data_IF_274114268042
#
_entry.id   IF_274114268042
#
_cell.length_a   1.000
_cell.length_b   1.000
_cell.length_c   1.000
_cell.angle_alpha   90.00
_cell.angle_beta   90.00
_cell.angle_gamma   90.00
#
_symmetry.space_group_name_H-M   'P 1'
#
loop_
_entity.id
_entity.type
_entity.pdbx_description
1 polymer ?
#
# COMPACT_ATOMS: atom_id res chain seq x y z
N UNK A 1 17.82 -16.02 -13.42
CA UNK A 1 16.76 -15.25 -12.20
C UNK A 1 15.78 -15.88 -12.12
N UNK A 2 15.11 -16.43 -10.47
CA UNK A 2 14.40 -16.61 -10.70
C UNK A 2 12.71 -16.22 -11.17
N UNK A 3 12.04 -16.37 -12.19
CA UNK A 3 11.15 -15.58 -12.43
C UNK A 3 9.53 -16.18 -11.86
N UNK A 4 9.51 -15.74 -10.31
CA UNK A 4 8.33 -16.36 -10.18
C UNK A 4 6.81 -15.71 -10.49
N UNK A 5 6.72 -15.27 -11.24
CA UNK A 5 5.28 -14.39 -11.75
C UNK A 5 5.51 -14.44 -13.46
N UNK A 6 4.39 -15.38 -13.68
CA UNK A 6 3.73 -15.39 -14.92
C UNK A 6 3.37 -14.08 -15.49
N UNK A 7 3.55 -13.63 -16.89
CA UNK A 7 3.01 -12.49 -17.31
C UNK A 7 2.52 -12.96 -18.48
N UNK A 8 1.27 -12.37 -19.27
CA UNK A 8 0.31 -12.93 -20.32
C UNK A 8 0.22 -11.42 -20.64
N UNK A 9 0.73 -11.03 -22.01
CA UNK A 9 0.28 -9.75 -22.80
C UNK A 9 -0.97 -9.86 -23.18
N UNK A 10 -1.45 -9.01 -23.59
CA UNK A 10 -3.32 -8.73 -23.90
C UNK A 10 -3.71 -9.62 -25.63
N UNK A 11 -2.47 -9.76 -26.20
CA UNK A 11 -2.22 -10.60 -27.57
C UNK A 11 -1.75 -12.00 -27.16
N UNK A 12 -1.70 -12.36 -26.00
CA UNK A 12 -1.80 -13.90 -25.34
C UNK A 12 -2.47 -14.66 -24.90
N UNK A 13 -3.89 -13.44 -24.73
CA UNK A 13 -5.14 -14.46 -24.16
C UNK A 13 -6.37 -14.12 -25.07
N UNK A 14 -7.39 -14.42 -24.96
CA UNK A 14 -8.65 -14.01 -25.41
C UNK A 14 -9.56 -13.80 -23.73
N UNK A 15 -9.99 -12.64 -23.48
CA UNK A 15 -10.59 -12.92 -22.67
C UNK A 15 -12.71 -12.59 -23.10
N UNK A 16 -13.19 -13.48 -23.12
CA UNK A 16 -14.72 -13.60 -23.82
C UNK A 16 -15.09 -12.32 -23.26
N UNK A 17 -16.00 -11.80 -23.99
CA UNK A 17 -16.89 -10.83 -23.95
C UNK A 17 -18.23 -11.82 -23.00
N UNK A 18 -18.94 -10.89 -22.43
CA UNK A 18 -20.20 -11.31 -21.61
C UNK A 18 -21.04 -10.30 -21.62
N UNK A 19 -22.60 -10.58 -21.69
CA UNK A 19 -23.45 -9.72 -21.10
C UNK A 19 -23.68 -9.27 -19.99
N UNK A 20 -23.60 -8.00 -19.51
CA UNK A 20 -23.76 -7.26 -18.32
C UNK A 20 -25.05 -7.28 -17.73
N UNK A 21 -25.84 -8.01 -16.56
CA UNK A 21 -26.86 -7.30 -15.79
C UNK A 21 -27.45 -6.05 -16.12
N UNK A 22 -28.41 -6.60 -16.57
CA UNK A 22 -30.19 -5.17 -16.46
C UNK A 22 -29.44 -4.43 -15.02
N UNK A 23 -29.57 -2.92 -14.90
CA UNK A 23 -29.58 -2.71 -13.89
C UNK A 23 -31.19 -2.85 -13.14
N UNK A 24 -30.73 -2.78 -11.73
CA UNK A 24 -32.63 -2.56 -11.02
C UNK A 24 -33.12 -1.55 -11.32
N UNK A 25 -34.36 -1.67 -11.72
CA UNK A 25 -35.35 -0.43 -12.23
C UNK A 25 -35.32 -0.12 -13.26
N UNK A 26 -34.77 -0.24 -14.36
CA UNK A 26 -34.27 0.18 -15.84
C UNK A 26 -35.26 -0.96 -16.32
N UNK A 27 -35.93 -1.22 -17.43
CA UNK A 27 -36.17 -1.60 -18.75
C UNK A 27 -35.95 -1.24 -19.95
N UNK A 28 -35.45 -2.16 -20.66
CA UNK A 28 -35.25 -1.65 -22.14
C UNK A 28 -36.05 -1.31 -22.55
N UNK A 29 -36.69 -0.25 -23.88
CA UNK A 29 -37.90 0.00 -24.44
C UNK A 29 -38.04 -1.87 -25.31
N UNK A 30 -39.82 -1.42 -25.99
CA UNK A 30 -40.67 -2.50 -26.19
C UNK A 30 -39.57 -2.34 -27.65
N UNK A 31 -39.41 -3.64 -28.44
CA UNK A 31 -39.33 -4.08 -29.58
C UNK A 31 -37.85 -3.08 -29.94
N UNK A 32 -36.58 -3.13 -28.98
CA UNK A 32 -35.34 -2.71 -28.31
C UNK A 32 -34.72 -3.97 -29.59
N UNK A 33 -33.86 -3.83 -30.17
CA UNK A 33 -33.05 -2.21 -30.52
C UNK A 33 -33.98 -1.38 -31.71
N UNK A 34 -34.68 -2.12 -32.12
CA UNK A 34 -35.49 -1.58 -33.40
C UNK A 34 -36.99 -0.19 -32.96
N UNK A 35 -36.96 -0.27 -31.58
CA UNK A 35 -37.31 0.55 -31.19
C UNK A 35 -37.84 2.13 -31.72
N UNK A 36 -36.53 2.58 -32.69
CA UNK A 36 -36.94 3.83 -32.45
C UNK A 36 -35.23 3.89 -33.79
N UNK A 37 -35.18 5.10 -34.62
CA UNK A 37 -34.46 5.45 -35.42
C UNK A 37 -32.78 5.60 -34.98
N UNK A 38 -32.82 6.03 -33.94
CA UNK A 38 -30.88 6.20 -32.75
C UNK A 38 -30.64 4.93 -33.10
N UNK A 39 -31.45 4.07 -32.04
CA UNK A 39 -31.56 2.62 -31.97
C UNK A 39 -31.14 1.30 -32.93
N UNK A 40 -31.98 1.95 -34.11
CA UNK A 40 -31.21 1.00 -35.28
C UNK A 40 -29.91 1.71 -36.30
N UNK A 41 -29.93 2.80 -35.95
CA UNK A 41 -28.47 3.33 -36.68
C UNK A 41 -27.42 3.01 -35.93
N UNK A 42 -27.64 2.68 -34.56
CA UNK A 42 -26.36 2.56 -33.50
C UNK A 42 -26.25 0.82 -33.99
N UNK A 43 -27.34 0.23 -33.46
CA UNK A 43 -26.88 -1.08 -33.91
C UNK A 43 -26.70 -1.86 -35.42
N UNK A 44 -26.51 -1.14 -36.18
CA UNK A 44 -26.52 -1.28 -37.63
C UNK A 44 -25.05 -0.87 -37.74
N UNK A 45 -24.31 0.33 -37.33
CA UNK A 45 -23.11 0.78 -37.10
C UNK A 45 -22.43 0.15 -35.96
N UNK A 46 -22.59 -0.78 -35.30
CA UNK A 46 -22.04 -1.49 -34.61
C UNK A 46 -21.83 -3.05 -35.42
N UNK A 47 -22.88 -4.04 -35.87
CA UNK A 47 -22.92 -4.77 -36.96
C UNK A 47 -22.13 -4.54 -38.11
N UNK A 48 -21.85 -3.61 -38.85
CA UNK A 48 -21.21 -3.17 -39.81
C UNK A 48 -20.25 -3.03 -39.68
N UNK A 49 -19.48 -2.72 -38.29
CA UNK A 49 -17.85 -2.80 -37.38
C UNK A 49 -18.09 -4.18 -36.99
N UNK A 50 -18.65 -5.44 -36.03
CA UNK A 50 -18.12 -6.52 -36.22
C UNK A 50 -17.85 -7.15 -37.57
N UNK A 51 -19.00 -7.37 -39.07
CA UNK A 51 -18.73 -7.50 -39.96
C UNK A 51 -17.10 -7.56 -40.65
N UNK A 52 -16.87 -5.99 -40.57
CA UNK A 52 -15.12 -5.99 -40.84
C UNK A 52 -13.98 -6.77 -39.81
N UNK A 53 -14.34 -6.81 -38.85
CA UNK A 53 -13.66 -7.68 -37.99
C UNK A 53 -13.70 -9.54 -38.59
N UNK A 54 -12.37 -9.89 -38.34
CA UNK A 54 -11.45 -9.07 -38.05
C UNK A 54 -10.70 -8.62 -38.85
N UNK A 55 -10.80 -8.26 -40.23
CA UNK A 55 -10.10 -7.96 -41.27
C UNK A 55 -9.93 -6.43 -41.16
N UNK A 56 -10.59 -5.41 -40.60
CA UNK A 56 -10.22 -4.27 -39.81
C UNK A 56 -9.21 -3.81 -39.53
N UNK A 57 -7.94 -3.90 -39.21
CA UNK A 57 -7.10 -3.52 -39.78
C UNK A 57 -5.49 -5.42 -39.33
N UNK A 58 -4.35 -5.11 -39.24
CA UNK A 58 -3.80 -6.31 -39.24
C UNK A 58 -3.20 -6.87 -38.15
N UNK A 59 -3.21 -5.95 -36.72
CA UNK A 59 -3.34 -6.18 -35.80
C UNK A 59 -4.49 -7.57 -35.46
N UNK A 60 -5.70 -7.01 -36.03
CA UNK A 60 -7.06 -7.77 -35.56
C UNK A 60 -7.07 -9.32 -36.73
N UNK A 61 -6.40 -9.29 -37.67
CA UNK A 61 -5.80 -10.32 -38.69
C UNK A 61 -5.03 -11.63 -37.89
N UNK A 62 -3.53 -10.51 -37.38
CA UNK A 62 -2.89 -11.60 -36.51
C UNK A 62 -3.49 -12.33 -35.74
N UNK A 63 -4.14 -11.96 -34.68
CA UNK A 63 -4.89 -11.78 -33.81
C UNK A 63 -5.84 -13.19 -33.80
N UNK A 64 -6.56 -12.82 -34.95
CA UNK A 64 -7.72 -14.10 -35.26
C UNK A 64 -6.92 -15.48 -36.16
N UNK A 65 -5.76 -15.00 -36.46
CA UNK A 65 -4.77 -16.48 -37.33
C UNK A 65 -4.64 -16.91 -35.80
N UNK A 66 -3.84 -16.59 -34.87
CA UNK A 66 -3.35 -16.72 -33.91
C UNK A 66 -4.34 -18.06 -33.37
N UNK A 67 -5.30 -16.98 -32.70
CA UNK A 67 -6.43 -18.12 -32.00
C UNK A 67 -7.74 -18.80 -32.61
N UNK A 68 -7.77 -18.71 -33.97
CA UNK A 68 -8.49 -18.99 -34.73
C UNK A 68 -10.04 -19.64 -33.86
N UNK A 69 -10.56 -18.62 -33.49
CA UNK A 69 -12.00 -19.08 -32.50
C UNK A 69 -13.10 -18.84 -33.59
N UNK A 70 -14.17 -19.33 -33.32
CA UNK A 70 -15.46 -19.45 -33.79
C UNK A 70 -16.17 -17.36 -33.51
N UNK A 71 -15.98 -16.50 -34.84
CA UNK A 71 -16.50 -14.89 -34.47
C UNK A 71 -17.95 -15.44 -34.39
N UNK A 72 -18.77 -16.17 -34.56
CA UNK A 72 -20.12 -15.98 -34.42
C UNK A 72 -20.06 -16.17 -32.91
N UNK A 73 -20.14 -17.28 -32.25
CA UNK A 73 -20.16 -18.12 -31.23
C UNK A 73 -19.23 -16.94 -30.27
N UNK A 74 -18.57 -16.20 -30.28
CA UNK A 74 -17.83 -15.29 -28.95
C UNK A 74 -18.47 -14.12 -29.05
N UNK A 75 -18.35 -13.48 -30.71
CA UNK A 75 -19.23 -12.08 -30.88
C UNK A 75 -20.24 -11.79 -31.51
N UNK A 76 -20.87 -12.95 -32.33
CA UNK A 76 -22.18 -12.60 -32.22
C UNK A 76 -23.50 -11.75 -31.68
N UNK A 77 -23.36 -11.60 -30.30
CA UNK A 77 -24.12 -10.66 -29.44
C UNK A 77 -23.64 -9.56 -29.02
N UNK A 78 -22.32 -9.18 -29.81
CA UNK A 78 -21.69 -7.80 -29.09
C UNK A 78 -22.51 -6.59 -29.42
N UNK A 79 -22.84 -6.67 -30.73
CA UNK A 79 -23.62 -5.25 -31.31
C UNK A 79 -24.72 -5.08 -30.26
N UNK A 80 -25.60 -5.99 -29.47
CA UNK A 80 -26.76 -6.20 -28.70
C UNK A 80 -26.47 -5.77 -27.46
N UNK A 81 -25.46 -6.16 -27.41
CA UNK A 81 -24.46 -6.19 -25.94
C UNK A 81 -24.17 -4.83 -25.86
N UNK A 82 -22.82 -3.80 -26.31
CA UNK A 82 -22.91 -3.21 -26.89
C UNK A 82 -24.15 -1.81 -26.82
N UNK A 83 -24.87 -2.18 -27.41
CA UNK A 83 -25.95 -1.06 -27.22
C UNK A 83 -27.24 -0.71 -25.72
N UNK A 84 -27.04 -2.21 -25.41
CA UNK A 84 -27.75 -2.55 -23.83
C UNK A 84 -26.73 -1.71 -23.14
N UNK A 85 -25.24 -2.06 -23.03
CA UNK A 85 -24.52 -1.37 -22.14
C UNK A 85 -24.27 0.43 -22.11
N UNK A 86 -24.67 0.57 -23.51
CA UNK A 86 -24.82 2.34 -23.09
C UNK A 86 -25.94 2.75 -22.88
N UNK A 87 -26.99 1.82 -22.95
CA UNK A 87 -28.46 2.46 -22.46
C UNK A 87 -28.65 2.08 -20.79
N UNK A 88 -27.95 1.14 -20.23
CA UNK A 88 -27.41 0.71 -19.09
C UNK A 88 -26.51 1.65 -18.12
N UNK A 89 -25.68 2.13 -19.01
CA UNK A 89 -24.77 3.40 -18.51
C UNK A 89 -25.82 4.85 -18.75
N UNK A 90 -26.07 4.83 -19.34
CA UNK A 90 -26.91 6.22 -19.63
C UNK A 90 -27.75 6.57 -18.23
N UNK A 91 -29.06 5.28 -18.04
CA UNK A 91 -29.55 5.04 -16.40
C UNK A 91 -28.38 5.40 -15.14
N UNK A 92 -27.32 4.44 -15.54
CA UNK A 92 -26.73 4.61 -14.34
C UNK A 92 -25.94 6.02 -14.38
N UNK A 93 -25.96 6.72 -14.75
CA UNK A 93 -25.23 8.43 -14.81
C UNK A 93 -26.85 9.14 -13.94
N UNK A 94 -27.02 8.78 -14.84
CA UNK A 94 -29.19 9.60 -14.23
C UNK A 94 -29.00 8.92 -12.88
N UNK A 95 -29.54 7.88 -12.69
CA UNK A 95 -29.84 7.38 -11.11
C UNK A 95 -28.50 7.75 -10.25
N UNK A 96 -27.31 8.27 -9.92
CA UNK A 96 -26.52 7.96 -9.43
C UNK A 96 -25.73 9.76 -9.02
N UNK A 97 -26.15 10.35 -10.25
CA UNK A 97 -25.33 11.29 -10.89
C UNK A 97 -25.61 12.62 -9.33
N UNK A 98 -26.15 12.49 -8.56
CA UNK A 98 -26.49 13.38 -7.27
C UNK A 98 -26.10 12.61 -6.46
N UNK A 99 -25.65 11.31 -5.77
CA UNK A 99 -24.86 10.81 -4.79
C UNK A 99 -23.69 11.53 -4.50
N UNK A 100 -23.20 10.88 -3.57
CA UNK A 100 -21.98 11.59 -3.12
C UNK A 100 -21.20 11.10 -3.35
N UNK A 101 -20.51 9.40 -3.67
CA UNK A 101 -19.62 9.04 -4.78
C UNK A 101 -20.18 8.52 -6.07
N UNK A 102 -20.87 9.00 -6.60
CA UNK A 102 -20.92 9.50 -8.02
C UNK A 102 -20.32 8.86 -9.08
N UNK A 103 -18.96 10.08 -8.70
CA UNK A 103 -17.83 9.39 -9.65
C UNK A 103 -17.06 8.18 -9.89
N UNK A 104 -17.04 8.04 -8.44
CA UNK A 104 -16.87 6.21 -8.16
C UNK A 104 -17.36 5.50 -9.06
N UNK A 105 -18.45 5.75 -8.57
CA UNK A 105 -19.67 4.60 -8.91
C UNK A 105 -19.68 4.42 -10.35
N UNK A 106 -19.93 5.76 -11.07
CA UNK A 106 -19.83 6.01 -12.48
C UNK A 106 -18.61 5.46 -12.98
N UNK A 107 -17.94 5.63 -12.68
CA UNK A 107 -16.65 5.54 -13.11
C UNK A 107 -16.64 3.74 -13.25
N UNK A 108 -16.46 3.19 -12.31
CA UNK A 108 -16.49 1.97 -11.62
C UNK A 108 -17.46 1.05 -12.47
N UNK A 109 -18.48 1.28 -13.10
CA UNK A 109 -19.57 1.14 -13.92
C UNK A 109 -19.01 1.39 -15.65
N UNK A 110 -18.47 2.03 -16.15
CA UNK A 110 -17.77 2.19 -17.50
C UNK A 110 -17.10 1.34 -17.44
N UNK A 111 -15.73 0.81 -16.63
CA UNK A 111 -14.58 -0.28 -16.48
C UNK A 111 -15.56 -1.13 -16.67
N UNK A 112 -16.62 -1.91 -15.87
CA UNK A 112 -17.22 -2.85 -16.21
C UNK A 112 -17.84 -3.29 -17.25
N UNK A 113 -18.55 -2.34 -17.73
CA UNK A 113 -18.91 -2.14 -19.43
C UNK A 113 -17.76 -2.22 -20.36
N UNK A 114 -16.77 -1.37 -20.35
CA UNK A 114 -16.04 -1.69 -21.51
C UNK A 114 -15.27 -3.50 -20.73
N UNK A 115 -15.02 -3.72 -19.65
CA UNK A 115 -14.60 -5.20 -19.49
C UNK A 115 -15.37 -5.98 -19.95
N UNK A 116 -16.58 -6.31 -20.00
CA UNK A 116 -17.44 -6.66 -20.87
C UNK A 116 -17.32 -7.05 -22.05
N UNK A 117 -16.62 -5.98 -23.22
CA UNK A 117 -16.72 -6.15 -24.15
C UNK A 117 -15.28 -7.07 -24.84
N UNK A 118 -14.54 -7.68 -23.49
CA UNK A 118 -13.63 -9.17 -23.80
C UNK A 118 -12.16 -7.96 -24.30
N UNK A 119 -11.20 -8.90 -24.66
CA UNK A 119 -9.56 -9.38 -25.18
C UNK A 119 -9.56 -9.43 -27.00
N UNK A 120 -10.14 -9.40 -27.76
CA UNK A 120 -9.97 -7.47 -28.02
C UNK A 120 -11.26 -7.44 -27.82
N UNK A 121 -11.70 -5.98 -27.37
CA UNK A 121 -12.57 -5.12 -26.87
C UNK A 121 -13.19 -4.42 -28.28
N UNK A 122 -13.98 -5.51 -29.26
CA UNK A 122 -14.61 -5.28 -30.18
C UNK A 122 -15.47 -4.48 -30.02
N UNK A 123 -15.85 -3.52 -30.76
CA UNK A 123 -16.96 -2.59 -30.83
C UNK A 123 -16.84 -1.17 -29.67
N UNK A 124 -15.43 -1.39 -28.74
CA UNK A 124 -15.44 -0.37 -27.35
C UNK A 124 -15.46 0.88 -27.42
N UNK A 125 -14.71 1.23 -28.71
CA UNK A 125 -14.48 2.69 -29.25
C UNK A 125 -15.83 3.19 -29.75
N UNK A 126 -17.11 2.53 -30.00
CA UNK A 126 -18.20 3.07 -30.52
C UNK A 126 -18.95 3.23 -29.09
N UNK A 127 -18.33 2.17 -28.20
CA UNK A 127 -19.48 1.84 -27.15
C UNK A 127 -18.85 3.74 -26.28
N UNK A 128 -18.05 3.99 -26.15
CA UNK A 128 -16.99 5.43 -25.65
C UNK A 128 -17.54 6.48 -26.42
N UNK A 129 -17.37 6.43 -27.87
CA UNK A 129 -18.07 7.29 -28.36
C UNK A 129 -20.11 7.91 -28.21
N UNK A 130 -20.72 7.04 -28.13
CA UNK A 130 -22.34 6.67 -27.93
C UNK A 130 -22.24 7.63 -26.67
N UNK A 131 -21.76 7.35 -25.05
CA UNK A 131 -21.60 7.42 -24.04
C UNK A 131 -21.51 8.88 -24.06
N UNK A 132 -20.01 9.22 -24.70
CA UNK A 132 -19.94 10.78 -24.75
C UNK A 132 -20.56 11.52 -25.42
N UNK A 133 -21.17 10.90 -26.27
CA UNK A 133 -22.44 11.76 -27.10
C UNK A 133 -23.49 12.07 -26.15
N UNK A 134 -24.31 10.72 -25.12
CA UNK A 134 -24.73 11.06 -24.02
C UNK A 134 -24.81 12.61 -23.36
N UNK A 135 -23.16 12.03 -22.78
CA UNK A 135 -22.49 12.97 -21.83
C UNK A 135 -22.10 14.79 -22.41
N UNK A 136 -22.29 14.44 -23.68
CA UNK A 136 -22.62 16.06 -24.38
C UNK A 136 -23.59 16.70 -24.41
N UNK A 137 -25.08 15.90 -24.62
CA UNK A 137 -26.29 16.53 -24.81
C UNK A 137 -26.32 17.66 -23.41
N UNK A 138 -27.27 18.08 -24.09
CA UNK A 138 -26.99 19.61 -23.36
C UNK A 138 -28.42 19.44 -22.01
N UNK A 139 -29.69 18.82 -23.46
CA UNK A 139 -31.13 18.39 -22.28
C UNK A 139 -30.70 17.38 -21.79
N UNK A 140 -29.87 16.57 -21.31
CA UNK A 140 -29.89 15.79 -20.37
C UNK A 140 -29.51 16.45 -18.86
N UNK A 141 -30.04 16.25 -17.83
CA UNK A 141 -30.02 17.25 -16.66
C UNK A 141 -28.56 16.46 -15.57
N UNK A 142 -27.47 17.38 -16.19
CA UNK A 142 -26.27 16.46 -15.22
C UNK A 142 -25.54 18.00 -15.12
N UNK A 143 -25.00 18.62 -14.03
CA UNK A 143 -24.11 19.45 -13.31
C UNK A 143 -23.07 19.56 -14.32
N UNK A 144 -22.82 20.42 -14.58
CA UNK A 144 -21.62 20.92 -15.78
C UNK A 144 -20.20 20.61 -15.19
N UNK A 145 -19.76 20.49 -14.32
CA UNK A 145 -18.71 20.36 -13.17
C UNK A 145 -18.44 18.68 -13.05
N UNK A 146 -19.87 18.17 -13.09
CA UNK A 146 -19.66 16.32 -13.03
C UNK A 146 -19.43 15.97 -14.68
N UNK A 147 -20.29 17.02 -15.52
CA UNK A 147 -20.18 16.38 -16.95
C UNK A 147 -18.50 16.65 -17.26
N UNK A 148 -18.32 17.98 -17.18
CA UNK A 148 -16.96 18.26 -17.65
C UNK A 148 -15.61 16.67 -16.69
N UNK A 149 -16.14 16.56 -15.66
CA UNK A 149 -15.48 15.43 -14.86
C UNK A 149 -15.38 14.22 -15.70
N UNK A 150 -16.55 13.64 -15.86
CA UNK A 150 -16.87 12.62 -16.92
C UNK A 150 -16.27 12.64 -18.08
N UNK A 151 -16.12 13.38 -18.90
CA UNK A 151 -15.72 13.59 -20.56
C UNK A 151 -13.87 13.68 -20.64
N UNK A 152 -13.64 14.35 -19.16
CA UNK A 152 -12.26 13.88 -18.82
C UNK A 152 -11.62 12.98 -18.20
N UNK A 153 -12.20 11.56 -18.01
CA UNK A 153 -11.96 10.60 -17.58
C UNK A 153 -12.03 9.73 -18.80
N UNK A 154 -13.07 10.00 -19.58
CA UNK A 154 -12.54 9.51 -20.75
C UNK A 154 -11.38 10.06 -21.91
N UNK A 155 -11.60 11.03 -21.90
CA UNK A 155 -10.30 11.69 -22.29
C UNK A 155 -8.30 11.39 -21.96
N UNK A 156 -8.54 10.35 -20.63
CA UNK A 156 -7.65 10.64 -19.98
C UNK A 156 -7.14 8.62 -20.60
N UNK A 157 -8.25 8.03 -20.55
CA UNK A 157 -8.57 7.00 -21.09
C UNK A 157 -7.87 6.68 -22.66
N UNK A 158 -7.72 7.85 -23.50
CA UNK A 158 -7.45 7.51 -24.68
C UNK A 158 -5.94 8.08 -24.79
N UNK A 159 -5.69 9.63 -23.81
CA UNK A 159 -4.32 10.06 -23.96
C UNK A 159 -3.69 9.18 -23.28
N UNK A 160 -3.59 8.17 -22.72
CA UNK A 160 -2.88 7.05 -21.46
C UNK A 160 -1.37 6.90 -22.54
N UNK A 161 -0.54 7.59 -22.04
CA UNK A 161 1.21 7.25 -22.46
C UNK A 161 1.42 6.20 -21.90
N UNK A 162 2.25 5.19 -22.79
CA UNK A 162 2.66 4.45 -22.78
C UNK A 162 3.74 4.84 -21.67
N UNK A 163 4.27 3.59 -20.31
CA UNK A 163 5.01 3.97 -19.34
C UNK A 163 6.18 4.26 -20.24
N UNK A 164 7.02 5.40 -19.84
CA UNK A 164 8.53 5.73 -20.34
C UNK A 164 9.08 4.93 -19.85
N UNK A 165 9.11 3.65 -18.85
CA UNK A 165 10.01 2.90 -18.15
C UNK A 165 9.09 1.55 -18.50
N UNK A 166 9.79 0.27 -18.92
CA UNK A 166 9.05 -1.17 -18.76
C UNK A 166 9.38 -1.26 -17.34
N UNK A 167 8.00 -1.51 -17.04
CA UNK A 167 7.61 -2.15 -15.83
C UNK A 167 7.11 -3.36 -15.67
N UNK A 168 7.98 -4.37 -15.00
CA UNK A 168 7.23 -5.92 -14.92
C UNK A 168 7.67 -6.57 -13.66
N UNK A 169 6.67 -7.36 -12.89
CA UNK A 169 6.96 -8.07 -11.82
C UNK A 169 8.41 -8.25 -11.40
N UNK A 170 8.81 -9.47 -12.96
CA UNK A 170 9.74 -10.21 -12.65
C UNK A 170 11.21 -9.31 -12.53
N UNK A 171 10.94 -8.35 -13.07
CA UNK A 171 12.28 -7.34 -13.02
C UNK A 171 12.10 -6.45 -11.55
N UNK A 172 11.14 -6.10 -11.33
CA UNK A 172 10.55 -5.21 -9.47
C UNK A 172 10.93 -6.46 -8.65
N UNK A 173 10.95 -7.90 -8.84
CA UNK A 173 11.45 -9.04 -7.97
C UNK A 173 13.20 -9.01 -7.64
N UNK A 174 13.63 -9.18 -9.24
CA UNK A 174 14.92 -9.60 -9.27
C UNK A 174 15.50 -7.99 -8.29
N UNK A 175 15.27 -7.20 -8.58
CA UNK A 175 15.84 -5.73 -8.07
C UNK A 175 15.50 -5.93 -6.36
N UNK A 176 14.38 -6.08 -6.13
CA UNK A 176 14.35 -6.34 -4.35
C UNK A 176 15.18 -7.75 -3.96
N UNK A 177 14.92 -8.90 -4.84
CA UNK A 177 15.88 -9.69 -4.27
C UNK A 177 17.09 -9.36 -3.87
N UNK A 178 17.63 -8.94 -4.73
CA UNK A 178 19.11 -8.38 -5.06
C UNK A 178 19.62 -7.59 -3.40
N UNK A 179 18.46 -6.69 -3.39
CA UNK A 179 18.68 -6.38 -2.15
C UNK A 179 18.62 -6.70 -0.73
N UNK A 180 17.56 -7.95 -0.29
CA UNK A 180 16.95 -8.49 0.03
C UNK A 180 18.08 -9.14 0.57
N UNK A 181 18.90 -9.83 -0.51
CA UNK A 181 20.23 -10.50 -0.22
C UNK A 181 21.62 -9.88 -0.04
N UNK A 182 21.51 -8.66 -0.17
CA UNK A 182 22.52 -8.06 0.08
C UNK A 182 22.50 -7.62 1.66
N UNK A 183 21.42 -6.35 1.97
CA UNK A 183 21.30 -6.26 3.46
C UNK A 183 21.53 -6.88 4.57
N UNK A 184 22.36 -7.05 5.63
CA UNK A 184 23.09 -7.34 6.54
C UNK A 184 21.97 -8.68 7.35
N UNK A 185 21.04 -8.99 6.88
CA UNK A 185 20.12 -9.51 7.90
C UNK A 185 20.43 -10.68 8.78
N UNK A 186 21.91 -10.85 8.49
CA UNK A 186 22.09 -12.32 9.59
C UNK A 186 22.98 -11.71 11.09
N UNK A 187 22.63 -10.19 10.85
CA UNK A 187 23.24 -9.62 11.83
C UNK A 187 22.29 -9.37 13.35
N UNK A 188 22.36 -10.07 14.68
CA UNK A 188 21.94 -10.62 15.80
C UNK A 188 20.59 -9.69 15.56
N UNK A 189 20.46 -8.29 15.45
CA UNK A 189 19.34 -6.84 15.76
C UNK A 189 18.91 -7.07 14.55
N UNK A 190 19.32 -7.42 13.18
CA UNK A 190 18.24 -7.49 12.02
C UNK A 190 17.66 -8.79 11.73
N UNK A 191 18.11 -9.90 12.33
CA UNK A 191 17.47 -11.47 12.04
C UNK A 191 15.86 -11.27 12.34
N UNK A 192 15.59 -10.98 13.20
CA UNK A 192 13.56 -10.81 13.49
C UNK A 192 13.28 -10.07 12.09
N UNK A 193 13.63 -9.10 11.37
CA UNK A 193 13.15 -8.38 10.19
C UNK A 193 13.82 -9.21 8.59
N UNK A 194 14.39 -9.86 9.04
CA UNK A 194 14.68 -10.43 8.12
C UNK A 194 13.38 -11.40 7.30
N UNK A 195 12.77 -12.43 8.14
CA UNK A 195 11.32 -12.88 7.89
C UNK A 195 10.52 -11.84 7.52
N UNK A 196 10.24 -10.43 7.70
CA UNK A 196 9.19 -9.44 7.87
C UNK A 196 9.88 -9.23 5.80
N UNK A 197 10.88 -8.78 5.67
CA UNK A 197 11.13 -8.37 4.37
C UNK A 197 10.88 -9.22 3.62
N UNK A 198 11.27 -10.66 3.45
CA UNK A 198 11.33 -11.89 2.78
C UNK A 198 9.85 -12.39 2.16
N UNK A 199 8.79 -11.62 3.35
CA UNK A 199 7.56 -12.31 3.13
C UNK A 199 6.57 -11.09 2.64
N UNK A 200 7.50 -9.98 2.35
CA UNK A 200 7.14 -8.75 1.59
C UNK A 200 7.42 -8.34 0.27
N UNK A 201 7.03 -7.72 -0.56
CA UNK A 201 6.94 -6.85 -1.81
C UNK A 201 6.26 -5.95 -1.94
N UNK A 202 7.16 -4.35 -1.68
CA UNK A 202 6.25 -3.59 -1.32
C UNK A 202 6.46 -2.85 -3.00
N UNK A 203 5.84 -3.18 -4.04
CA UNK A 203 5.46 -2.45 -5.18
C UNK A 203 4.48 -1.73 -5.17
N UNK A 204 4.02 -1.73 -4.55
CA UNK A 204 2.11 -0.79 -4.47
C UNK A 204 2.68 0.57 -3.72
N UNK A 205 2.38 1.52 -5.13
CA UNK A 205 2.38 3.30 -4.79
C UNK A 205 1.78 3.85 -3.57
N UNK A 206 0.40 3.06 -4.04
CA UNK A 206 -0.85 4.15 -3.28
C UNK A 206 -1.90 2.96 -2.62
N UNK A 207 -2.97 3.73 -1.94
CA UNK A 207 -4.14 3.03 -1.81
C UNK A 207 -4.96 1.95 -2.93
N UNK A 208 -5.05 0.60 -2.51
CA UNK A 208 -5.66 0.49 -4.16
C UNK A 208 -7.14 0.26 -4.34
N UNK A 209 -7.74 0.16 -5.21
CA UNK A 209 -9.20 0.38 -5.50
C UNK A 209 -9.64 -0.63 -6.23
N UNK A 210 -10.99 -1.07 -4.99
CA UNK A 210 -11.86 -2.58 -5.64
C UNK A 210 -12.64 -1.68 -6.30
N UNK A 211 -12.94 -2.28 -7.75
CA UNK A 211 -14.26 -1.57 -8.32
C UNK A 211 -15.29 -2.49 -8.11
N UNK A 212 -16.43 -1.63 -7.50
CA UNK A 212 -17.56 -2.92 -7.24
C UNK A 212 -18.48 -3.58 -8.19
N UNK A 213 -18.30 -3.72 -9.26
CA UNK A 213 -19.03 -4.55 -10.10
C UNK A 213 -18.24 -5.19 -10.36
N UNK A 214 -16.95 -4.83 -10.66
CA UNK A 214 -15.78 -6.61 -11.11
C UNK A 214 -15.53 -7.30 -10.49
N UNK A 215 -15.30 -7.05 -8.67
CA UNK A 215 -15.23 -7.44 -7.71
C UNK A 215 -13.40 -7.54 -8.32
N UNK A 216 -13.05 -6.29 -8.65
CA UNK A 216 -11.42 -6.28 -9.83
C UNK A 216 -10.78 -5.40 -8.17
N UNK A 217 -9.80 -5.66 -7.96
CA UNK A 217 -8.95 -4.97 -7.54
C UNK A 217 -7.54 -4.23 -8.08
N UNK A 218 -7.29 -3.11 -8.46
CA UNK A 218 -6.93 -1.98 -9.67
C UNK A 218 -5.49 -1.45 -8.85
N UNK A 219 -4.27 -1.91 -8.48
CA UNK A 219 -3.15 -1.26 -8.06
C UNK A 219 -2.50 -0.32 -8.87
N UNK A 220 -1.72 0.60 -8.40
CA UNK A 220 -0.69 1.20 -9.62
C UNK A 220 0.91 0.80 -8.60
N UNK A 221 1.42 0.38 -9.94
CA UNK A 221 3.04 -0.23 -9.25
C UNK A 221 3.97 0.79 -9.31
N UNK A 222 4.98 0.19 -8.32
CA UNK A 222 6.51 1.25 -8.53
C UNK A 222 7.13 0.76 -10.09
N UNK A 223 7.68 1.77 -10.53
CA UNK A 223 8.70 1.48 -11.41
C UNK A 223 10.05 1.27 -10.77
N UNK A 224 10.83 0.37 -11.60
CA UNK A 224 12.19 -0.22 -11.16
C UNK A 224 13.19 1.13 -10.41
N UNK A 225 13.01 2.20 -10.99
CA UNK A 225 13.73 3.48 -10.56
C UNK A 225 13.38 4.43 -9.30
N UNK A 226 12.01 3.71 -8.81
CA UNK A 226 11.38 4.07 -7.62
C UNK A 226 11.62 3.02 -6.92
N UNK A 227 11.41 1.68 -7.11
CA UNK A 227 11.89 0.92 -6.37
C UNK A 227 13.58 1.22 -5.92
N UNK A 228 14.00 0.99 -6.46
CA UNK A 228 16.12 1.31 -5.85
C UNK A 228 15.92 2.47 -5.49
N UNK A 229 15.07 3.87 -5.52
CA UNK A 229 14.93 4.74 -4.60
C UNK A 229 14.40 4.65 -3.19
N UNK A 230 13.37 3.88 -3.40
CA UNK A 230 12.43 3.01 -1.83
C UNK A 230 13.31 2.68 -1.06
N UNK A 231 14.58 1.68 -1.81
CA UNK A 231 15.26 0.38 -1.40
C UNK A 231 16.64 1.23 -0.76
N UNK A 232 16.87 2.38 -1.43
CA UNK A 232 18.20 2.93 -0.69
C UNK A 232 17.65 3.99 0.60
N UNK A 233 16.20 4.48 0.34
CA UNK A 233 15.88 5.01 1.72
C UNK A 233 15.57 4.01 2.72
N UNK A 234 15.11 2.75 2.44
CA UNK A 234 14.50 1.59 3.48
C UNK A 234 16.13 1.09 3.96
N UNK A 235 17.39 1.36 3.11
CA UNK A 235 18.73 0.95 3.82
C UNK A 235 19.23 1.97 4.93
N UNK A 236 19.22 3.70 4.35
CA UNK A 236 19.64 4.51 5.70
C UNK A 236 18.76 4.21 6.82
N UNK A 237 17.36 4.25 6.87
CA UNK A 237 16.54 4.37 7.72
C UNK A 237 16.72 2.71 8.64
N UNK A 238 16.97 1.78 8.26
CA UNK A 238 17.31 0.34 8.58
C UNK A 238 18.29 0.65 9.27
N UNK A 239 19.52 1.30 8.56
CA UNK A 239 20.79 1.68 9.34
C UNK A 239 21.00 2.42 10.91
N UNK A 240 20.42 3.43 10.48
CA UNK A 240 20.54 4.56 11.42
C UNK A 240 19.31 4.33 12.48
N UNK A 241 18.61 3.37 12.36
CA UNK A 241 17.52 2.27 13.62
C UNK A 241 18.67 1.91 14.93
N UNK A 242 20.19 1.73 14.01
CA UNK A 242 21.01 0.75 15.11
C UNK A 242 21.86 1.73 15.40
N UNK A 243 21.63 2.10 16.90
CA UNK A 243 23.09 2.21 17.37
C UNK A 243 23.95 1.06 18.37
N UNK A 244 24.83 1.05 17.71
CA UNK A 244 25.38 -0.19 18.65
C UNK A 244 26.45 0.01 19.59
N UNK A 245 26.80 1.50 19.89
CA UNK A 245 27.50 2.64 20.94
C UNK A 245 26.28 1.86 22.19
N UNK A 246 25.02 2.37 21.94
CA UNK A 246 23.83 2.65 23.04
C UNK A 246 23.81 1.16 23.30
N UNK A 247 23.44 -0.02 22.27
CA UNK A 247 23.35 -1.39 22.61
C UNK A 247 25.03 -1.78 23.27
N UNK A 248 25.50 -1.30 23.37
CA UNK A 248 27.25 -2.08 24.06
C UNK A 248 27.27 -1.24 25.48
N UNK A 249 26.72 -0.46 25.46
CA UNK A 249 26.27 0.33 26.70
C UNK A 249 24.90 -0.51 27.50
N UNK A 250 24.43 -0.80 27.15
CA UNK A 250 22.47 -1.38 27.75
C UNK A 250 23.35 -3.05 28.16
N UNK A 251 24.42 -3.50 27.55
CA UNK A 251 24.73 -4.79 27.42
C UNK A 251 24.13 -5.61 26.68
N UNK A 252 23.22 -5.40 25.24
CA UNK A 252 22.14 -5.99 24.56
C UNK A 252 23.85 -6.76 23.91
N UNK A 253 24.76 -6.14 23.55
CA UNK A 253 26.01 -6.49 23.15
C UNK A 253 26.91 -7.04 23.92
N UNK A 254 26.77 -8.77 24.75
CA UNK A 254 27.73 -9.40 25.71
C UNK A 254 28.89 -10.15 24.96
N UNK A 255 29.14 -10.15 23.89
CA UNK A 255 30.41 -11.09 23.57
C UNK A 255 30.63 -9.95 22.43
N UNK A 256 31.58 -9.13 22.21
CA UNK A 256 32.04 -8.15 21.58
C UNK A 256 33.37 -8.96 20.39
N UNK A 257 33.39 -9.86 20.71
CA UNK A 257 34.34 -10.31 19.93
C UNK A 257 33.43 -11.04 18.89
N UNK A 258 32.75 -12.04 19.54
CA UNK A 258 31.68 -12.87 18.48
C UNK A 258 30.84 -11.59 17.55
N UNK A 259 30.65 -10.43 18.00
CA UNK A 259 29.83 -9.52 17.63
C UNK A 259 30.73 -8.72 16.23
N UNK A 260 32.45 -8.84 16.47
CA UNK A 260 32.90 -8.27 15.83
C UNK A 260 33.52 -9.06 14.62
N UNK A 261 33.24 -10.70 14.97
CA UNK A 261 33.05 -11.68 13.66
C UNK A 261 32.02 -11.85 12.98
N UNK A 262 30.86 -11.31 13.56
CA UNK A 262 29.73 -11.27 12.89
C UNK A 262 29.75 -9.96 11.42
N UNK A 263 30.59 -8.51 12.06
CA UNK A 263 30.52 -7.46 10.93
C UNK A 263 31.43 -7.69 9.93
N UNK A 264 32.71 -8.77 10.53
CA UNK A 264 33.83 -9.22 9.47
C UNK A 264 32.94 -9.99 8.25
N UNK A 265 31.99 -11.42 8.84
CA UNK A 265 31.83 -11.98 8.11
C UNK A 265 30.55 -11.11 7.13
N UNK A 266 29.83 -10.71 7.60
CA UNK A 266 28.86 -9.72 6.55
C UNK A 266 29.71 -8.54 5.76
N UNK A 267 31.09 -8.20 6.33
CA UNK A 267 31.60 -7.52 5.37
C UNK A 267 32.40 -8.31 4.40
N UNK A 268 32.85 -9.34 4.29
CA UNK A 268 33.34 -10.56 3.42
C UNK A 268 32.11 -10.64 2.51
N UNK A 269 30.92 -11.20 2.86
CA UNK A 269 29.83 -11.86 1.91
C UNK A 269 29.42 -10.63 1.18
N UNK A 270 29.31 -9.92 1.50
CA UNK A 270 28.73 -8.23 0.88
C UNK A 270 29.85 -8.05 -0.31
N UNK A 271 30.99 -8.25 0.01
CA UNK A 271 32.44 -7.90 -1.03
C UNK A 271 32.14 -9.30 -2.17
N UNK A 272 31.98 -10.44 -1.58
CA UNK A 272 31.91 -11.42 -2.53
C UNK A 272 30.65 -11.33 -3.44
N UNK A 273 29.77 -11.01 -2.69
CA UNK A 273 28.35 -10.75 -3.58
C UNK A 273 28.82 -9.62 -5.28
N UNK A 274 29.05 -8.68 -4.32
CA UNK A 274 29.50 -7.55 -5.02
C UNK A 274 30.60 -8.01 -6.58
N UNK A 275 31.16 -9.24 -6.61
CA UNK A 275 31.85 -9.62 -7.42
C UNK A 275 31.03 -10.19 -8.65
N UNK A 276 29.92 -11.15 -7.98
CA UNK A 276 29.11 -12.02 -8.87
C UNK A 276 28.27 -11.59 -9.09
N UNK A 277 27.31 -10.59 -8.63
CA UNK A 277 26.00 -9.77 -8.54
C UNK A 277 26.20 -8.53 -10.00
N UNK A 278 25.07 -8.65 -10.74
CA UNK A 278 25.55 -7.18 -11.22
C UNK A 278 24.54 -6.26 -10.93
N UNK A 279 25.02 -5.09 -10.24
CA UNK A 279 24.00 -4.19 -10.23
C UNK A 279 23.83 -3.45 -10.80
N UNK A 280 23.05 -2.09 -10.96
CA UNK A 280 22.61 -1.21 -11.77
C UNK A 280 23.26 0.37 -10.72
N UNK A 281 23.64 1.47 -11.79
CA UNK A 281 24.37 3.03 -11.02
C UNK A 281 23.43 3.23 -10.01
N UNK A 282 22.02 2.62 -9.82
CA UNK A 282 21.16 3.33 -8.90
C UNK A 282 21.08 2.16 -7.35
N UNK A 283 21.24 0.68 -7.80
CA UNK A 283 21.38 -0.25 -6.72
C UNK A 283 22.98 -0.31 -5.98
N UNK A 284 23.94 0.17 -6.87
CA UNK A 284 24.88 0.38 -5.99
C UNK A 284 25.23 1.14 -5.05
N UNK A 285 24.11 2.59 -5.14
CA UNK A 285 24.28 3.27 -3.57
C UNK A 285 23.80 2.37 -2.68
N UNK A 286 23.24 1.68 -2.37
CA UNK A 286 22.46 1.09 -1.04
C UNK A 286 23.85 0.07 -0.81
N UNK A 287 24.95 -0.46 -2.10
CA UNK A 287 25.64 -1.62 -1.62
C UNK A 287 27.17 -1.13 -1.11
N UNK A 288 27.04 0.48 -1.80
CA UNK A 288 28.32 1.46 -1.39
C UNK A 288 27.96 2.08 0.65
N UNK A 289 26.16 2.52 0.76
CA UNK A 289 26.33 2.17 2.21
C UNK A 289 26.60 1.29 3.30
N UNK A 290 25.81 0.31 2.61
CA UNK A 290 26.13 -0.97 3.70
C UNK A 290 27.47 -1.16 3.89
N UNK A 291 28.63 -1.51 2.93
CA UNK A 291 29.82 -1.12 2.98
C UNK A 291 30.67 0.09 3.74
N UNK A 292 30.48 0.91 3.49
CA UNK A 292 30.88 2.11 4.34
C UNK A 292 30.55 1.82 6.18
N UNK A 293 28.89 1.48 6.41
CA UNK A 293 28.58 1.21 7.27
C UNK A 293 29.33 -0.01 8.14
N UNK A 294 29.42 -0.97 7.56
CA UNK A 294 30.16 -2.31 8.10
C UNK A 294 31.74 -2.12 8.54
N UNK A 295 32.40 -1.44 7.52
CA UNK A 295 33.54 -0.94 7.81
C UNK A 295 33.50 -0.22 9.37
N UNK A 296 32.80 0.92 9.52
CA UNK A 296 32.80 2.33 10.40
C UNK A 296 32.25 0.65 11.77
N UNK A 297 31.53 -0.06 11.53
CA UNK A 297 30.97 -1.27 12.45
C UNK A 297 32.51 -1.82 13.23
N UNK A 298 33.07 -2.60 12.07
CA UNK A 298 34.47 -3.03 12.51
C UNK A 298 35.61 -2.40 12.79
N UNK A 299 35.66 -1.36 12.70
CA UNK A 299 36.41 -0.02 13.60
C UNK A 299 36.33 0.01 14.91
N UNK A 300 35.07 0.39 14.81
CA UNK A 300 34.25 0.50 16.37
C UNK A 300 34.56 -0.66 16.90
N UNK A 301 34.37 -2.06 16.79
CA UNK A 301 34.50 -2.90 17.41
C UNK A 301 36.10 -3.65 17.75
N UNK A 302 37.19 -3.42 16.72
CA UNK A 302 38.38 -3.80 16.94
C UNK A 302 38.74 -2.54 17.93
N UNK A 303 38.62 -1.48 18.17
CA UNK A 303 38.85 -0.93 19.45
C UNK A 303 38.45 -0.82 20.40
N UNK A 304 37.58 -1.42 20.68
CA UNK A 304 35.97 -1.78 22.22
C UNK A 304 36.36 -2.80 22.79
N UNK A 305 36.67 -4.08 21.69
CA UNK A 305 36.82 -5.51 22.04
C UNK A 305 38.09 -5.89 23.14
N UNK A 306 39.43 -5.45 22.88
CA UNK A 306 40.66 -5.17 23.71
C UNK A 306 39.75 -4.75 25.55
N UNK A 307 38.95 -3.55 25.57
CA UNK A 307 38.63 -3.25 26.79
C UNK A 307 37.35 -3.44 27.65
N UNK A 308 36.75 -4.23 26.51
CA UNK A 308 35.18 -5.30 27.31
C UNK A 308 35.81 -6.54 27.93
N UNK A 309 37.31 -6.86 27.82
CA UNK A 309 37.95 -8.01 28.05
C UNK A 309 38.56 -7.75 29.63
N UNK A 310 38.96 -6.26 29.77
CA UNK A 310 39.60 -6.21 31.31
C UNK A 310 38.61 -5.27 32.30
N UNK A 311 37.38 -5.31 31.71
CA UNK A 311 36.38 -4.58 32.50
C UNK A 311 36.02 -5.04 33.43
N UNK A 312 36.23 -5.31 34.78
CA UNK A 312 35.69 -6.34 36.41
C UNK A 312 33.95 -5.86 35.53
N UNK A 313 33.17 -7.71 35.50
CA UNK A 313 32.11 -8.01 35.42
C UNK A 313 31.13 -6.99 36.62
N UNK A 314 31.02 -5.54 36.69
CA UNK A 314 29.77 -5.02 37.44
C UNK A 314 28.55 -5.72 37.39
N UNK A 315 27.93 -5.84 38.50
CA UNK A 315 26.93 -7.19 38.15
C UNK A 315 25.76 -6.72 37.79
N UNK A 316 25.50 -8.29 36.55
CA UNK A 316 24.73 -7.77 35.69
C UNK A 316 23.49 -6.95 36.01
N UNK A 317 22.87 -6.04 35.48
CA UNK A 317 21.71 -5.85 35.44
C UNK A 317 20.58 -6.45 35.44
N UNK A 318 20.21 -7.20 36.11
CA UNK A 318 18.90 -8.29 35.94
C UNK A 318 18.26 -8.18 34.28
N UNK A 319 18.31 -8.95 33.59
CA UNK A 319 17.15 -8.34 32.11
C UNK A 319 15.65 -8.48 33.11
N UNK A 320 15.47 -6.94 32.52
CA UNK A 320 14.16 -6.00 32.81
C UNK A 320 13.26 -7.45 32.35
N UNK A 321 12.44 -7.96 33.11
CA UNK A 321 11.45 -8.60 32.81
C UNK A 321 10.75 -7.79 31.78
N UNK A 322 9.97 -8.50 30.73
CA UNK A 322 9.05 -8.38 29.70
C UNK A 322 7.95 -7.88 30.30
N UNK A 323 7.29 -6.34 29.94
CA UNK A 323 5.79 -6.14 30.49
C UNK A 323 5.04 -6.81 29.79
N UNK A 324 4.14 -7.37 30.74
CA UNK A 324 3.34 -8.23 30.85
C UNK A 324 2.04 -7.09 30.65
N UNK A 325 1.88 -6.19 31.26
CA UNK A 325 0.34 -4.78 31.64
C UNK A 325 1.11 -3.52 31.92
N UNK A 326 0.29 -2.82 31.61
CA UNK A 326 0.42 -1.23 31.53
C UNK A 326 -0.39 -1.02 32.50
N UNK A 327 -1.32 -1.87 33.40
CA UNK A 327 -1.69 -1.83 34.48
C UNK A 327 -2.64 -0.82 34.78
N UNK A 328 -3.80 -0.35 33.98
CA UNK A 328 -4.14 0.93 34.56
C UNK A 328 -5.39 0.71 35.67
N UNK A 329 -5.57 1.50 36.23
CA UNK A 329 -6.16 1.72 37.76
C UNK A 329 -7.37 2.45 37.72
N UNK A 330 -8.18 3.19 36.61
CA UNK A 330 -8.65 4.38 36.37
C UNK A 330 -10.16 3.21 36.21
N UNK A 331 -10.90 4.23 35.66
CA UNK A 331 -12.57 3.73 35.30
C UNK A 331 -12.20 3.63 33.57
N UNK A 332 -12.66 2.27 33.31
CA UNK A 332 -12.58 1.91 31.93
C UNK A 332 -13.04 2.60 31.10
N UNK A 333 -14.61 2.88 31.17
CA UNK A 333 -15.67 3.93 30.47
C UNK A 333 -14.57 5.07 29.90
N UNK A 334 -14.31 5.73 31.33
CA UNK A 334 -13.82 7.25 31.23
C UNK A 334 -12.34 7.10 30.19
N UNK A 335 -11.79 5.95 30.55
CA UNK A 335 -10.49 5.47 29.06
C UNK A 335 -11.05 5.26 28.07
N UNK A 336 -11.71 5.00 27.39
CA UNK A 336 -12.43 4.77 26.31
C UNK A 336 -13.09 5.68 25.60
N UNK A 337 -13.74 6.89 26.74
CA UNK A 337 -14.21 8.24 26.23
C UNK A 337 -12.79 9.46 25.58
N UNK A 338 -12.11 9.26 26.61
CA UNK A 338 -11.08 9.47 26.40
C UNK A 338 -9.76 9.17 24.85
N UNK A 339 -9.88 8.40 24.75
CA UNK A 339 -9.00 7.77 23.82
C UNK A 339 -10.31 7.67 21.86
N UNK A 340 -11.28 7.90 22.27
CA UNK A 340 -12.80 8.29 21.54
C UNK A 340 -11.99 9.95 21.20
N UNK A 341 -12.20 10.87 22.03
CA UNK A 341 -11.87 11.87 21.95
C UNK A 341 -10.55 11.67 21.12
N UNK A 342 -9.40 11.66 21.95
CA UNK A 342 -8.23 11.75 21.35
C UNK A 342 -8.00 11.32 19.72
N UNK A 343 -8.99 10.17 19.15
CA UNK A 343 -8.71 9.88 18.03
C UNK A 343 -9.49 11.15 17.46
N UNK A 344 -10.70 11.55 17.60
CA UNK A 344 -11.56 12.35 17.16
C UNK A 344 -10.80 13.58 16.53
N UNK A 345 -10.19 14.38 18.04
CA UNK A 345 -9.53 15.88 17.90
C UNK A 345 -8.11 15.61 17.68
N UNK A 346 -7.60 15.02 17.79
CA UNK A 346 -5.73 15.10 17.44
C UNK A 346 -5.38 13.54 16.39
N UNK A 347 -6.58 13.16 16.18
CA UNK A 347 -6.06 11.83 15.17
C UNK A 347 -4.96 10.85 15.80
N UNK A 348 -4.93 10.58 16.94
CA UNK A 348 -4.46 9.56 17.74
C UNK A 348 -3.50 8.24 16.74
N UNK A 349 -4.94 7.93 15.88
CA UNK A 349 -4.04 6.26 15.44
C UNK A 349 -4.25 6.34 14.19
N UNK A 350 -3.53 5.54 13.32
CA UNK A 350 -4.19 4.89 12.29
C UNK A 350 -5.00 3.85 12.44
N UNK A 351 -6.26 4.11 12.14
CA UNK A 351 -7.26 3.69 11.97
C UNK A 351 -7.53 2.21 11.03
N UNK A 352 -6.92 2.27 9.88
CA UNK A 352 -6.42 1.06 8.90
C UNK A 352 -5.57 0.26 9.39
N UNK A 353 -4.86 0.07 10.55
CA UNK A 353 -3.95 -0.81 11.60
C UNK A 353 -4.57 -0.82 12.84
N UNK A 354 -4.91 0.14 13.36
CA UNK A 354 -4.89 0.18 14.67
C UNK A 354 -6.17 0.60 15.54
N UNK A 355 -7.81 -0.13 15.54
CA UNK A 355 -8.53 0.50 16.04
C UNK A 355 -8.61 0.87 17.80
N UNK A 356 -9.47 2.07 18.16
CA UNK A 356 -9.68 2.56 19.37
C UNK A 356 -10.23 1.49 20.55
N UNK A 357 -10.58 0.57 20.20
CA UNK A 357 -11.41 -0.58 20.76
C UNK A 357 -10.19 -1.65 21.06
N UNK A 358 -8.96 -1.87 20.13
CA UNK A 358 -7.72 -2.71 20.45
C UNK A 358 -7.04 -2.00 21.32
N UNK A 359 -6.58 -0.68 21.13
CA UNK A 359 -5.49 0.18 21.57
C UNK A 359 -6.44 0.58 22.89
N UNK A 360 -7.64 0.57 23.62
CA UNK A 360 -7.93 0.20 24.62
C UNK A 360 -8.21 -1.06 25.38
N UNK A 361 -8.31 -2.17 24.76
CA UNK A 361 -8.09 -3.61 25.33
C UNK A 361 -6.40 -3.94 25.64
N UNK A 362 -5.77 -3.19 25.05
CA UNK A 362 -4.03 -3.10 24.82
C UNK A 362 -3.79 -2.65 26.38
N UNK A 363 -4.56 -1.57 26.61
CA UNK A 363 -3.97 -0.48 27.91
C UNK A 363 -4.74 -1.74 29.21
N UNK A 364 -6.06 -1.93 28.87
CA UNK A 364 -6.43 -3.08 29.95
C UNK A 364 -6.58 -4.20 30.44
N UNK A 365 -5.01 -4.55 29.39
CA UNK A 365 -4.99 -6.48 29.91
C UNK A 365 -3.79 -6.40 31.06
N UNK A 366 -4.21 -7.61 31.48
CA UNK A 366 -3.33 -8.50 32.75
C UNK A 366 -2.28 -9.25 32.07
N UNK A 367 -2.33 -9.56 30.64
CA UNK A 367 -1.08 -9.38 29.87
C UNK A 367 -1.22 -9.41 28.73
N UNK A 368 -0.47 -8.49 28.54
CA UNK A 368 0.10 -7.85 26.90
C UNK A 368 0.74 -9.19 26.21
N UNK A 369 1.30 -10.30 26.34
CA UNK A 369 2.24 -10.80 25.43
C UNK A 369 0.81 -11.51 24.85
N UNK A 370 -0.34 -11.93 25.24
CA UNK A 370 -1.28 -12.69 24.43
C UNK A 370 -1.79 -11.95 23.32
N UNK A 371 -1.66 -10.90 23.43
CA UNK A 371 -2.55 -9.93 22.49
C UNK A 371 -1.50 -9.42 21.09
N UNK A 372 -1.71 -9.86 20.43
CA UNK A 372 -0.86 -9.62 18.61
C UNK A 372 -1.63 -8.19 18.65
N UNK A 373 -1.09 -7.35 18.74
CA UNK A 373 -2.08 -6.00 18.94
C UNK A 373 -0.62 -4.94 18.79
N UNK A 374 -0.40 -4.35 17.31
CA UNK A 374 0.59 -2.62 17.52
C UNK A 374 -0.52 -2.13 17.34
N UNK A 375 0.24 -0.85 18.17
CA UNK A 375 -0.35 0.71 17.95
C UNK A 375 0.32 1.40 17.09
N UNK A 376 -0.65 1.43 15.74
CA UNK A 376 0.33 2.30 15.52
C UNK A 376 -0.40 3.82 15.27
N UNK A 377 0.91 4.84 15.62
CA UNK A 377 0.12 6.46 16.23
C UNK A 377 -0.01 6.77 14.96
N UNK A 378 -1.14 8.06 14.59
CA UNK A 378 -1.21 8.77 13.14
C UNK A 378 -0.87 10.19 13.74
N UNK A 379 -0.65 10.58 15.16
CA UNK A 379 0.08 11.84 15.43
C UNK A 379 1.49 11.58 15.44
N UNK A 380 1.91 13.04 16.21
CA UNK A 380 3.59 13.67 16.59
C UNK A 380 4.32 12.50 17.65
N UNK A 381 5.37 12.22 17.28
CA UNK A 381 6.23 12.00 18.46
C UNK A 381 5.69 12.41 20.26
N UNK A 382 5.77 14.55 19.44
CA UNK A 382 5.70 14.97 20.59
C UNK A 382 4.18 15.13 21.60
N UNK A 383 3.28 15.42 20.51
CA UNK A 383 2.06 14.86 20.86
C UNK A 383 2.11 13.46 21.92
N UNK A 384 2.10 12.64 21.13
CA UNK A 384 1.89 11.30 22.14
C UNK A 384 2.99 11.35 23.43
N UNK A 385 4.41 11.75 23.06
CA UNK A 385 4.65 12.10 24.52
C UNK A 385 4.55 12.81 25.44
N UNK A 386 3.10 13.90 25.24
CA UNK A 386 2.63 14.79 26.76
C UNK A 386 1.13 13.70 26.61
N UNK A 387 0.85 12.65 26.07
CA UNK A 387 -0.43 12.25 26.22
C UNK A 387 0.27 10.67 27.01
N UNK A 388 1.44 10.64 26.71
CA UNK A 388 1.99 9.67 27.98
C UNK A 388 2.31 10.07 29.49
N UNK A 389 2.67 11.43 29.36
CA UNK A 389 2.33 12.31 30.49
C UNK A 389 1.57 12.31 31.04
N UNK A 390 0.23 12.70 30.91
CA UNK A 390 -0.97 12.98 30.80
C UNK A 390 -1.65 11.39 31.54
N UNK A 391 -1.42 10.27 30.84
CA UNK A 391 -2.02 9.31 31.42
C UNK A 391 -0.81 8.80 32.49
N UNK A 392 0.04 8.51 32.88
CA UNK A 392 0.94 7.87 33.85
C UNK A 392 0.43 7.57 34.93
N UNK A 393 -0.24 8.66 35.85
CA UNK A 393 -0.85 8.67 36.80
C UNK A 393 -2.32 7.62 37.62
N UNK A 394 -2.74 7.45 36.09
CA UNK A 394 -3.54 6.28 35.98
C UNK A 394 -3.35 5.22 35.55
N UNK A 395 -1.81 4.29 35.66
CA UNK A 395 -1.08 3.70 35.05
C UNK A 395 -0.17 2.88 36.29
N UNK A 396 -0.07 1.60 36.23
CA UNK A 396 1.27 1.22 36.98
C UNK A 396 2.58 1.39 36.22
N UNK A 397 2.38 1.07 34.81
CA UNK A 397 3.62 0.82 34.03
C UNK A 397 3.52 1.62 33.06
N UNK A 398 2.91 2.63 32.79
CA UNK A 398 2.68 3.98 31.34
C UNK A 398 3.74 4.67 31.15
N UNK A 399 4.80 4.98 31.42
CA UNK A 399 5.64 5.97 31.00
C UNK A 399 6.88 5.44 29.67
N UNK A 400 7.61 6.53 29.73
CA UNK A 400 7.97 6.24 28.25
C UNK A 400 8.99 5.35 28.07
N UNK A 401 9.95 5.09 29.05
CA UNK A 401 10.90 4.15 29.13
C UNK A 401 9.62 2.30 29.22
N UNK A 402 8.52 2.44 29.97
CA UNK A 402 7.47 1.33 29.76
C UNK A 402 6.64 1.25 28.55
N UNK A 403 7.18 2.36 27.71
CA UNK A 403 6.26 2.66 25.89
C UNK A 403 7.30 1.70 25.05
N UNK A 404 8.86 2.16 25.65
CA UNK A 404 10.18 1.63 24.65
C UNK A 404 10.25 0.52 24.89
N UNK A 405 10.38 -0.21 26.05
CA UNK A 405 10.14 -0.91 26.44
C UNK A 405 9.90 -2.54 26.20
N UNK A 406 8.09 -1.86 25.62
CA UNK A 406 7.04 -2.78 25.35
C UNK A 406 7.19 -3.20 23.72
N UNK A 407 7.90 -2.33 22.96
CA UNK A 407 8.50 -2.69 21.39
C UNK A 407 6.68 -2.45 20.56
N UNK A 408 5.43 -2.35 21.68
CA UNK A 408 4.74 -2.17 20.84
C UNK A 408 3.65 -0.69 19.89
N UNK A 409 4.77 0.41 19.98
CA UNK A 409 3.93 1.29 19.31
C UNK A 409 4.94 1.79 18.40
N UNK A 410 4.10 2.72 17.45
CA UNK A 410 5.11 2.53 15.40
C UNK A 410 4.58 4.27 15.79
N UNK A 411 5.44 4.82 15.43
CA UNK A 411 5.33 6.25 15.11
C UNK A 411 4.70 6.32 14.03
N UNK A 412 4.05 7.59 13.63
CA UNK A 412 3.50 7.84 12.46
C UNK A 412 3.91 7.53 10.89
N UNK A 413 5.80 7.35 10.94
CA UNK A 413 6.22 7.00 10.02
C UNK A 413 6.67 5.25 10.20
N UNK A 414 5.67 4.56 10.54
CA UNK A 414 5.34 2.86 11.28
C UNK A 414 7.07 2.52 11.80
N UNK A 415 7.60 3.40 12.29
CA UNK A 415 8.87 3.15 13.26
C UNK A 415 8.49 2.52 14.60
N UNK A 416 9.63 1.04 15.12
CA UNK A 416 9.30 1.24 16.91
C UNK A 416 9.42 2.67 17.48
N UNK A 417 8.61 3.00 18.09
CA UNK A 417 8.92 3.89 19.23
C UNK A 417 10.26 3.57 20.33
N UNK A 418 11.64 4.16 20.48
CA UNK A 418 12.62 3.94 21.57
C UNK A 418 12.59 4.97 22.08
N UNK A 419 13.62 5.10 22.99
CA UNK A 419 13.81 5.90 24.23
C UNK A 419 14.26 7.11 23.67
N UNK A 420 15.01 7.11 22.81
CA UNK A 420 15.78 8.46 21.96
C UNK A 420 13.96 9.04 20.71
N UNK A 421 13.54 8.44 20.82
CA UNK A 421 12.67 9.04 19.59
C UNK A 421 11.47 9.79 20.79
N UNK A 422 11.08 8.90 22.23
CA UNK A 422 10.49 9.65 22.98
C UNK A 422 11.38 10.80 24.06
N UNK A 423 12.85 10.72 23.95
CA UNK A 423 13.49 11.91 24.83
C UNK A 423 13.74 12.93 24.21
N UNK A 424 13.50 12.95 22.55
CA UNK A 424 13.82 13.90 21.55
C UNK A 424 12.81 14.96 21.49
N UNK A 425 11.42 13.86 21.83
CA UNK A 425 10.10 14.52 21.86
C UNK A 425 9.73 15.01 23.23
N UNK A 426 10.87 15.32 24.10
CA UNK A 426 10.81 16.08 25.26
C UNK A 426 10.98 17.99 25.11
N UNK A 427 9.56 18.56 24.25
CA UNK A 427 9.35 20.00 24.03
C UNK A 427 8.17 19.95 25.27
N UNK A 428 8.09 21.06 25.98
CA UNK A 428 6.77 21.67 26.97
C UNK A 428 5.84 22.19 26.34
N UNK A 429 5.40 22.72 24.74
CA UNK A 429 4.60 22.53 24.34
C UNK A 429 4.11 21.82 22.45
N UNK A 430 3.77 20.56 22.84
CA UNK A 430 2.66 19.61 21.97
C UNK A 430 1.89 20.66 20.55
N UNK A 431 1.96 20.49 19.74
CA UNK A 431 0.52 21.01 18.91
C UNK A 431 -0.84 20.37 19.69
N UNK A 432 -1.54 21.04 19.47
CA UNK A 432 -2.90 20.53 20.14
C UNK A 432 -2.77 20.19 21.51
N UNK A 433 -1.92 21.52 22.26
CA UNK A 433 -1.50 20.99 23.68
C UNK A 433 -3.08 21.89 24.64
N UNK A 434 -3.58 22.30 24.37
CA UNK A 434 -4.87 22.67 25.06
C UNK A 434 -6.03 21.61 25.37
N UNK A 435 -5.85 21.62 23.72
CA UNK A 435 -7.16 19.87 23.31
C UNK A 435 -7.09 19.07 24.06
N UNK A 436 -6.00 18.68 23.88
CA UNK A 436 -5.11 17.42 24.69
C UNK A 436 -5.62 17.41 26.65
N UNK A 437 -5.11 18.91 26.72
CA UNK A 437 -5.28 18.76 28.14
C UNK A 437 -7.24 19.28 28.55
N UNK A 438 -7.79 19.92 27.66
CA UNK A 438 -9.35 19.62 27.78
C UNK A 438 -10.08 18.17 27.99
N UNK A 439 -9.38 17.30 26.74
CA UNK A 439 -9.79 15.73 26.90
C UNK A 439 -9.42 15.23 28.10
N UNK A 440 -8.17 15.19 28.86
CA UNK A 440 -7.62 14.78 30.00
C UNK A 440 -8.33 15.08 31.27
N UNK A 441 -9.10 16.86 31.35
CA UNK A 441 -9.72 16.99 32.29
C UNK A 441 -11.14 15.94 32.57
N UNK A 442 -11.46 15.28 31.80
CA UNK A 442 -12.69 14.52 31.24
C UNK A 442 -12.48 12.81 32.27
N UNK A 443 -11.17 12.67 32.65
CA UNK A 443 -9.97 11.40 33.65
C UNK A 443 -10.42 12.13 34.64
N UNK A 444 -9.97 13.35 35.31
CA UNK A 444 -10.02 13.56 36.30
C UNK A 444 -11.58 13.46 37.20
#
# INVERSE_FOLDING_TARGET
MEKPFIEIESKDFIQYPFEIPKPDGYELPEDFPNCCDNHKHNYKLLTDYLDRFPNCCDNHREFFKKFNFNKEAIYGNIPIWILSAVQYTDFKVLEVINNDDWYEDITEYFEFCAWSMGTPAIGSHIYIELVELFLKNKDVDIPNHKRKALLNYFKELQNAEPAKEKTNLNLLFGIYSKWLKAFPFELPFYEQLKKHFANQFPIIKNATRTNRYLGLTKAKIVTPTELVLNLNNLTNNLLSAVDTVQLVKDRHITDAEKTKIDFINESHRIKQKDLTVEYTKGEKRYIKTIKKWLENEKAYFNEIAPQLKTAPAKAARKPKEPIKTFGFKGDDIKLLSVLKSLQLRINLLKTDHTSIEQFHKLLLAKDITILNIKVHLNCENIQFRYIISKMQDYFTRFRSVDVSDSKLFLSSNTTVLNSSNLSTANTGNPKEKEIIDKIFKEMQ
#
